data_IF_237432893826
#
_entry.id   IF_237432893826
#
_cell.length_a   1.000
_cell.length_b   1.000
_cell.length_c   1.000
_cell.angle_alpha   90.00
_cell.angle_beta   90.00
_cell.angle_gamma   90.00
#
_symmetry.space_group_name_H-M   'P 1'
#
loop_
_entity.id
_entity.type
_entity.pdbx_description
1 polymer ?
#
# COMPACT_ATOMS: atom_id res chain seq x y z
N UNK A 1 -2.56 27.33 19.34
CA UNK A 1 -4.13 28.29 18.98
C UNK A 1 -4.00 29.37 18.55
N UNK A 2 -4.88 29.86 18.37
CA UNK A 2 -5.06 31.52 17.72
C UNK A 2 -6.54 31.51 17.89
N UNK A 3 -6.78 32.11 19.14
CA UNK A 3 -8.22 32.21 19.47
C UNK A 3 -8.93 30.78 19.67
N UNK A 4 -10.04 31.24 18.01
CA UNK A 4 -10.77 30.16 17.62
C UNK A 4 -10.56 29.28 16.83
N UNK A 5 -9.05 29.00 16.46
CA UNK A 5 -8.32 28.12 15.63
C UNK A 5 -7.58 27.27 16.09
N UNK A 6 -7.01 25.55 15.90
CA UNK A 6 -6.61 25.07 16.39
C UNK A 6 -5.75 24.91 14.61
N UNK A 7 -4.66 24.31 14.78
CA UNK A 7 -3.80 23.45 13.26
C UNK A 7 -2.54 22.36 14.58
N UNK A 8 -2.82 21.50 13.89
CA UNK A 8 -2.07 20.29 13.73
C UNK A 8 -1.27 19.86 12.73
N UNK A 9 0.12 19.67 12.28
CA UNK A 9 0.71 19.22 11.33
C UNK A 9 1.55 18.73 11.94
N UNK A 10 1.35 17.23 11.01
CA UNK A 10 2.79 15.82 11.40
C UNK A 10 3.38 16.09 9.70
N UNK A 11 4.33 15.93 9.86
CA UNK A 11 5.70 15.43 9.09
C UNK A 11 6.51 13.94 9.38
N UNK A 12 5.94 13.22 8.02
CA UNK A 12 6.98 11.99 8.43
C UNK A 12 7.49 11.69 7.04
N UNK A 13 8.42 10.56 7.96
CA UNK A 13 9.33 9.46 6.78
C UNK A 13 8.72 8.37 6.69
N UNK A 14 8.90 7.59 5.32
CA UNK A 14 8.81 6.02 5.77
C UNK A 14 10.35 5.55 5.09
N UNK A 15 10.58 4.14 5.47
CA UNK A 15 11.65 3.64 4.69
C UNK A 15 10.76 1.88 5.29
N UNK A 16 10.53 1.37 4.13
CA UNK A 16 10.09 -0.17 4.51
C UNK A 16 11.34 -1.20 2.95
N UNK A 17 12.40 -2.07 3.70
CA UNK A 17 12.95 -2.69 3.13
C UNK A 17 12.68 -4.11 3.56
N UNK A 18 11.97 -4.81 2.29
CA UNK A 18 11.71 -6.59 2.45
C UNK A 18 12.33 -7.27 1.86
N UNK A 19 13.23 -8.59 1.92
CA UNK A 19 13.93 -9.35 1.62
C UNK A 19 13.22 -10.89 1.49
N UNK A 20 13.34 -11.58 0.64
CA UNK A 20 12.97 -12.28 0.53
C UNK A 20 14.00 -13.95 0.21
N UNK A 21 13.80 -15.00 0.58
CA UNK A 21 14.88 -15.99 -0.01
C UNK A 21 14.36 -17.03 0.39
N UNK A 22 14.72 -17.58 -0.60
CA UNK A 22 14.30 -19.72 -0.34
C UNK A 22 15.22 -20.46 -1.11
N UNK A 23 15.01 -21.57 -0.63
CA UNK A 23 16.28 -22.63 -1.14
C UNK A 23 15.21 -23.84 -0.75
N UNK A 24 15.19 -24.66 -1.50
CA UNK A 24 14.47 -25.72 -1.37
C UNK A 24 14.77 -26.70 -2.69
N UNK A 25 14.44 -27.76 -2.60
CA UNK A 25 14.29 -28.74 -3.44
C UNK A 25 12.97 -29.23 -3.86
N UNK A 26 12.94 -29.77 -5.03
CA UNK A 26 11.93 -30.83 -5.92
C UNK A 26 12.50 -31.95 -6.77
N UNK A 27 11.17 -32.64 -6.28
CA UNK A 27 11.94 -34.22 -6.83
C UNK A 27 10.43 -35.22 -6.19
N UNK A 28 10.56 -36.28 -6.51
CA UNK A 28 10.07 -37.21 -6.19
C UNK A 28 9.80 -38.05 -4.76
N UNK A 29 9.49 -38.72 -4.21
CA UNK A 29 9.12 -38.99 -2.57
C UNK A 29 9.47 -40.62 -2.76
N UNK A 30 10.27 -41.18 -1.45
CA UNK A 30 10.57 -42.55 -1.31
C UNK A 30 9.06 -42.82 -0.70
N UNK A 31 8.55 -42.43 0.18
CA UNK A 31 7.59 -42.29 1.21
C UNK A 31 6.67 -41.53 0.62
N UNK A 32 5.25 -41.85 -0.33
CA UNK A 32 3.74 -41.13 -0.57
C UNK A 32 3.36 -40.63 0.66
N UNK A 33 3.17 -39.22 0.49
CA UNK A 33 2.50 -38.13 1.62
C UNK A 33 3.64 -37.86 2.41
N UNK A 34 4.67 -38.16 2.47
CA UNK A 34 5.49 -37.50 3.85
C UNK A 34 6.88 -36.45 3.01
N UNK A 35 6.51 -34.98 3.39
CA UNK A 35 6.57 -34.09 2.96
C UNK A 35 7.80 -33.72 3.33
N UNK A 36 9.10 -34.23 3.63
CA UNK A 36 10.41 -33.76 3.50
C UNK A 36 11.48 -34.14 2.71
N UNK A 37 12.88 -32.98 3.13
CA UNK A 37 13.87 -33.21 2.39
C UNK A 37 14.53 -34.42 2.51
N UNK A 38 14.65 -34.96 3.43
CA UNK A 38 15.68 -36.49 3.72
C UNK A 38 14.40 -37.44 2.79
N UNK A 39 13.65 -37.34 2.65
CA UNK A 39 12.28 -37.97 1.85
C UNK A 39 12.66 -38.19 0.15
N UNK A 40 13.37 -37.18 -0.27
CA UNK A 40 13.71 -36.98 -1.71
C UNK A 40 13.91 -38.22 -2.20
N UNK A 41 13.23 -38.98 -3.06
CA UNK A 41 14.46 -40.56 -3.69
C UNK A 41 15.23 -39.16 -5.02
N UNK A 42 16.71 -38.90 -4.46
CA UNK A 42 17.82 -38.64 -4.97
C UNK A 42 18.40 -39.69 -6.61
N UNK A 43 17.92 -40.88 -6.24
CA UNK A 43 18.25 -41.80 -7.14
C UNK A 43 17.10 -41.07 -8.51
N UNK A 44 16.34 -40.41 -8.40
CA UNK A 44 14.84 -40.17 -9.76
C UNK A 44 15.50 -38.43 -10.04
N UNK A 45 14.88 -38.25 -11.10
CA UNK A 45 15.05 -37.02 -11.44
C UNK A 45 14.80 -35.56 -10.57
N UNK A 46 15.91 -34.69 -9.77
CA UNK A 46 15.44 -34.01 -8.49
C UNK A 46 16.11 -31.99 -8.70
N UNK A 47 15.66 -31.58 -8.55
CA UNK A 47 16.38 -29.88 -8.89
C UNK A 47 16.65 -29.10 -7.61
N UNK A 48 17.44 -28.37 -7.63
CA UNK A 48 17.95 -27.50 -6.60
C UNK A 48 16.65 -26.42 -7.12
N UNK A 49 15.90 -25.12 -6.00
CA UNK A 49 15.28 -24.39 -6.11
C UNK A 49 15.45 -23.55 -5.69
N UNK A 50 15.95 -22.22 -6.04
CA UNK A 50 16.72 -20.97 -5.40
C UNK A 50 15.61 -19.61 -5.85
N UNK A 51 15.01 -18.63 -4.69
CA UNK A 51 14.41 -17.82 -5.49
C UNK A 51 14.34 -17.01 -4.16
N UNK A 52 14.27 -15.54 -4.72
CA UNK A 52 14.73 -14.32 -3.90
C UNK A 52 14.19 -13.15 -4.76
N UNK A 53 13.96 -12.11 -3.74
CA UNK A 53 13.99 -10.43 -4.11
C UNK A 53 13.96 -10.11 -2.64
N UNK A 54 14.02 -8.47 -3.58
CA UNK A 54 14.76 -7.44 -2.59
C UNK A 54 13.65 -6.05 -3.18
N UNK A 55 12.99 -5.67 -2.26
CA UNK A 55 12.30 -4.39 -2.34
C UNK A 55 12.34 -3.31 -1.66
N UNK A 56 12.30 -2.14 -1.82
CA UNK A 56 12.62 -0.69 -1.03
C UNK A 56 11.38 -0.19 -1.12
N UNK A 57 10.31 0.50 -0.39
CA UNK A 57 9.83 1.28 -0.63
C UNK A 57 9.87 3.02 0.14
N UNK A 58 10.27 4.12 -0.21
CA UNK A 58 11.02 5.15 0.49
C UNK A 58 9.52 6.24 0.42
N UNK A 59 9.01 6.81 1.41
CA UNK A 59 7.74 7.69 1.37
C UNK A 59 7.84 9.25 2.14
N UNK A 60 7.46 10.21 2.26
CA UNK A 60 7.68 11.55 2.82
C UNK A 60 5.96 11.50 2.97
N UNK A 61 5.70 12.06 3.70
CA UNK A 61 4.10 12.20 3.83
C UNK A 61 3.93 13.47 4.73
N UNK A 62 2.69 14.29 4.71
CA UNK A 62 2.47 15.69 5.54
C UNK A 62 1.08 14.66 5.75
N UNK A 63 0.73 15.90 6.93
CA UNK A 63 -0.70 15.37 7.57
C UNK A 63 -1.14 16.67 7.99
N UNK A 64 -2.22 17.92 7.85
CA UNK A 64 -2.57 18.76 8.42
C UNK A 64 -4.04 18.84 8.64
N UNK A 65 -4.29 19.13 9.89
CA UNK A 65 -5.22 19.53 10.67
C UNK A 65 -6.00 20.89 11.15
N UNK A 66 -7.00 21.10 10.61
CA UNK A 66 -7.44 23.07 10.89
C UNK A 66 -8.47 22.77 11.64
N UNK A 67 -8.42 23.31 12.91
CA UNK A 67 -10.02 22.85 13.56
C UNK A 67 -10.12 24.52 13.67
N UNK A 68 -11.81 24.80 13.68
CA UNK A 68 -12.44 26.18 13.78
C UNK A 68 -13.24 25.92 15.25
N UNK A 69 -13.27 26.56 15.99
CA UNK A 69 -14.18 26.57 17.14
C UNK A 69 -14.40 25.21 17.80
N UNK A 70 -13.74 24.59 17.80
CA UNK A 70 -13.78 23.15 18.14
C UNK A 70 -15.43 22.48 16.78
N UNK A 71 -15.75 22.97 16.01
CA UNK A 71 -16.83 23.03 15.56
C UNK A 71 -16.83 22.25 14.17
N UNK A 72 -15.60 23.01 13.67
CA UNK A 72 -15.47 22.39 11.99
C UNK A 72 -13.72 21.58 11.66
N UNK A 73 -13.64 20.84 11.31
CA UNK A 73 -12.18 20.37 11.00
C UNK A 73 -11.93 19.73 9.89
N UNK A 74 -11.03 20.90 9.22
CA UNK A 74 -10.77 19.98 7.64
C UNK A 74 -9.03 19.46 8.13
N UNK A 75 -9.23 18.36 7.37
CA UNK A 75 -7.70 17.09 7.12
C UNK A 75 -7.86 17.23 5.78
N UNK A 76 -6.09 17.67 5.65
CA UNK A 76 -5.33 17.39 4.46
C UNK A 76 -4.43 16.69 4.82
N UNK A 77 -4.41 15.39 3.77
CA UNK A 77 -2.98 14.56 3.86
C UNK A 77 -2.25 14.48 2.37
N UNK A 78 -1.21 14.51 2.13
CA UNK A 78 -0.28 14.18 1.27
C UNK A 78 0.64 13.25 1.50
N UNK A 79 0.97 12.08 0.65
CA UNK A 79 1.90 11.57 0.26
C UNK A 79 2.44 11.17 -1.01
N UNK A 80 3.92 11.01 -0.80
CA UNK A 80 4.41 10.37 -2.07
C UNK A 80 5.86 9.67 -2.05
N UNK A 81 4.96 8.39 -2.83
CA UNK A 81 6.09 7.06 -2.08
C UNK A 81 7.13 6.86 -3.64
N UNK A 82 8.35 6.46 -3.59
CA UNK A 82 9.19 5.69 -4.30
C UNK A 82 9.63 3.98 -4.17
N UNK A 83 9.14 3.41 -5.15
CA UNK A 83 9.12 2.26 -4.81
C UNK A 83 10.06 1.51 -6.26
N UNK A 84 10.82 1.14 -5.61
CA UNK A 84 11.91 0.00 -5.98
C UNK A 84 11.37 -0.77 -7.23
N UNK A 85 10.65 -1.25 -7.46
CA UNK A 85 9.22 -1.67 -8.54
C UNK A 85 9.21 -0.88 -9.88
N UNK A 86 9.03 0.31 -9.19
CA UNK A 86 9.29 1.84 -10.54
C UNK A 86 10.60 2.09 -10.93
N UNK A 87 12.08 1.32 -10.91
CA UNK A 87 13.21 1.69 -11.46
C UNK A 87 13.25 2.29 -12.10
N UNK A 88 12.91 1.22 -13.22
CA UNK A 88 12.94 1.75 -14.58
C UNK A 88 11.51 1.79 -15.59
N UNK A 89 10.54 2.78 -14.82
CA UNK A 89 9.66 2.93 -15.29
C UNK A 89 9.67 4.67 -15.49
N UNK A 90 9.42 5.28 -16.16
CA UNK A 90 9.03 7.04 -16.05
C UNK A 90 8.57 7.35 -15.58
N UNK A 91 7.82 6.67 -14.56
CA UNK A 91 7.58 7.32 -12.93
C UNK A 91 8.03 7.05 -11.95
N UNK A 92 8.87 7.14 -11.89
CA UNK A 92 9.59 7.07 -10.58
C UNK A 92 8.95 7.55 -9.31
N UNK A 93 7.52 7.83 -8.65
CA UNK A 93 6.86 8.17 -7.61
C UNK A 93 5.86 8.47 -8.05
N UNK A 94 5.20 8.42 -7.22
CA UNK A 94 3.28 8.38 -7.38
C UNK A 94 2.98 9.32 -5.65
N UNK A 95 2.30 10.27 -5.71
CA UNK A 95 1.70 10.82 -4.82
C UNK A 95 0.19 10.81 -4.93
N UNK A 96 -0.35 10.35 -4.14
CA UNK A 96 -1.69 10.68 -3.45
C UNK A 96 -2.24 11.70 -2.42
N UNK A 97 -3.09 12.47 -2.85
CA UNK A 97 -3.56 13.02 -1.73
C UNK A 97 -4.68 12.24 -0.62
N UNK A 98 -5.16 13.28 0.39
CA UNK A 98 -6.55 12.56 1.17
C UNK A 98 -6.89 14.23 1.52
N UNK A 99 -8.62 14.07 1.49
CA UNK A 99 -8.79 15.67 2.26
C UNK A 99 -10.06 14.89 2.76
N UNK A 100 -10.35 15.52 4.51
CA UNK A 100 -11.50 14.90 5.09
C UNK A 100 -11.98 16.23 5.51
N UNK A 101 -13.52 16.27 5.87
CA UNK A 101 -14.57 17.73 6.51
C UNK A 101 -15.34 16.56 7.23
N UNK A 102 -15.33 17.25 8.44
CA UNK A 102 -15.96 17.06 9.63
C UNK A 102 -16.85 18.04 10.43
N UNK A 103 -18.09 18.18 10.34
CA UNK A 103 -19.05 19.45 11.36
C UNK A 103 -19.30 19.16 12.59
N UNK A 104 -19.43 19.59 13.79
CA UNK A 104 -20.08 18.87 14.90
C UNK A 104 -21.34 20.02 14.89
N UNK A 105 -22.62 19.47 13.97
CA UNK A 105 -23.37 20.50 14.31
C UNK A 105 -24.15 20.45 15.03
N UNK A 106 -24.34 19.54 16.15
CA UNK A 106 -25.00 20.42 17.80
C UNK A 106 -24.16 21.34 18.47
N UNK A 107 -23.31 21.83 17.86
CA UNK A 107 -22.66 23.09 18.39
C UNK A 107 -22.06 24.26 17.46
N UNK A 108 -22.82 23.84 16.71
CA UNK A 108 -23.07 25.08 15.32
C UNK A 108 -24.81 25.82 15.61
N UNK A 109 -25.24 24.88 15.65
CA UNK A 109 -27.19 25.57 15.75
C UNK A 109 -27.35 25.13 17.15
N UNK A 110 -28.50 25.36 17.25
CA UNK A 110 -29.11 24.77 18.31
C UNK A 110 -30.49 23.49 17.97
N UNK A 111 -30.17 22.22 18.59
CA UNK A 111 -30.41 21.34 18.58
C UNK A 111 -31.38 21.02 19.68
N UNK A 112 -32.68 20.27 19.61
CA UNK A 112 -33.96 19.70 20.39
C UNK A 112 -33.24 18.91 21.54
N UNK A 113 -33.59 19.30 22.52
CA UNK A 113 -32.97 18.28 24.00
C UNK A 113 -32.95 17.07 23.79
N UNK A 114 -33.42 16.21 22.74
CA UNK A 114 -33.25 14.68 22.23
C UNK A 114 -31.99 14.35 21.56
N UNK A 115 -31.33 15.56 20.82
CA UNK A 115 -30.43 15.31 19.65
C UNK A 115 -28.99 15.34 21.03
N UNK A 116 -28.13 15.14 21.96
CA UNK A 116 -27.23 15.26 22.30
C UNK A 116 -26.10 15.55 21.50
N UNK A 117 -26.12 15.21 20.61
CA UNK A 117 -24.57 15.00 20.03
C UNK A 117 -25.36 14.55 18.56
N UNK A 118 -24.82 15.37 17.42
CA UNK A 118 -24.88 15.38 15.83
C UNK A 118 -23.43 15.66 15.12
N UNK A 119 -22.54 14.84 14.41
CA UNK A 119 -21.20 14.86 13.53
C UNK A 119 -21.96 14.33 12.46
N UNK A 120 -21.21 15.46 11.29
CA UNK A 120 -21.44 15.10 10.02
C UNK A 120 -19.55 14.81 9.71
N UNK A 121 -19.54 14.11 8.55
CA UNK A 121 -17.80 13.97 8.39
C UNK A 121 -18.01 13.18 6.70
N UNK A 122 -17.19 13.85 5.98
CA UNK A 122 -17.25 13.43 4.45
C UNK A 122 -16.06 13.19 4.21
N UNK A 123 -15.89 12.31 3.57
CA UNK A 123 -13.17 12.46 3.09
C UNK A 123 -13.53 11.89 1.75
N UNK A 124 -12.37 12.12 0.91
CA UNK A 124 -12.11 11.70 -0.39
C UNK A 124 -10.75 11.25 -0.36
N UNK A 125 -10.44 10.16 -0.64
CA UNK A 125 -9.16 9.55 -0.90
C UNK A 125 -8.40 8.95 -1.86
N UNK A 126 -7.59 9.37 -2.27
CA UNK A 126 -6.46 8.78 -3.56
C UNK A 126 -5.54 8.13 -2.81
N UNK A 127 -5.48 6.44 -3.40
CA UNK A 127 -4.49 6.03 -2.89
C UNK A 127 -3.73 4.64 -4.08
N UNK A 128 -2.42 5.42 -4.03
CA UNK A 128 -1.46 4.38 -5.30
C UNK A 128 -1.17 3.16 -5.24
N UNK A 129 -0.85 2.21 -5.75
CA UNK A 129 -0.18 0.95 -5.47
C UNK A 129 0.64 0.71 -6.88
N UNK A 130 1.95 0.57 -6.10
CA UNK A 130 2.51 0.14 -7.50
C UNK A 130 2.50 -1.71 -7.98
N UNK A 131 2.84 -2.24 -9.41
CA UNK A 131 2.79 -2.94 -9.87
C UNK A 131 3.96 -4.12 -9.36
N UNK A 132 3.73 -5.02 -9.75
CA UNK A 132 4.54 -6.82 -10.09
C UNK A 132 5.78 -6.38 -10.45
N UNK A 133 6.91 -7.26 -10.06
CA UNK A 133 8.10 -6.90 -9.68
C UNK A 133 8.21 -7.54 -11.43
N UNK A 134 9.29 -6.21 -12.06
CA UNK A 134 9.86 -6.26 -13.34
C UNK A 134 9.21 -6.44 -14.76
N UNK A 135 8.14 -5.72 -14.71
CA UNK A 135 7.02 -5.55 -15.56
C UNK A 135 7.14 -4.12 -16.78
N UNK A 136 8.86 -3.78 -15.78
CA UNK A 136 9.28 -2.63 -16.62
C UNK A 136 10.75 -2.86 -17.62
N UNK A 137 10.86 -3.71 -16.79
CA UNK A 137 12.58 -4.44 -17.22
C UNK A 137 12.53 -5.73 -17.99
N UNK A 138 13.58 -5.74 -19.08
CA UNK A 138 13.68 -7.15 -19.52
C UNK A 138 13.88 -8.52 -18.28
N UNK A 139 13.64 -9.48 -18.09
CA UNK A 139 13.92 -11.15 -17.42
C UNK A 139 14.61 -11.41 -18.80
N UNK A 140 15.52 -12.57 -17.83
CA UNK A 140 16.09 -13.82 -18.75
C UNK A 140 16.10 -14.46 -17.73
N UNK A 141 14.96 -15.73 -17.78
CA UNK A 141 14.84 -16.66 -16.94
C UNK A 141 15.63 -17.58 -17.14
N UNK A 142 16.29 -18.06 -16.09
CA UNK A 142 17.25 -19.46 -16.82
C UNK A 142 16.50 -20.64 -16.90
N UNK A 143 16.22 -21.76 -17.69
CA UNK A 143 15.64 -22.92 -17.97
C UNK A 143 16.50 -24.27 -17.50
N UNK A 144 16.35 -24.66 -16.26
CA UNK A 144 17.29 -25.74 -15.87
C UNK A 144 17.45 -27.18 -16.45
N UNK A 145 16.39 -27.37 -17.46
CA UNK A 145 16.21 -28.15 -18.45
C UNK A 145 16.92 -28.29 -19.45
N UNK A 146 16.82 -26.83 -19.97
CA UNK A 146 17.70 -26.72 -21.09
C UNK A 146 18.80 -26.41 -21.51
N UNK A 147 19.36 -25.71 -19.61
CA UNK A 147 20.75 -24.90 -19.53
C UNK A 147 20.85 -23.61 -19.99
N UNK A 148 19.76 -23.23 -20.69
CA UNK A 148 19.76 -21.53 -21.46
C UNK A 148 18.89 -20.86 -20.60
N UNK A 149 19.50 -19.30 -21.17
CA UNK A 149 18.60 -18.08 -20.45
C UNK A 149 17.52 -18.00 -22.04
N UNK A 150 16.36 -18.30 -20.94
CA UNK A 150 14.85 -18.11 -21.74
C UNK A 150 15.15 -16.09 -22.11
N UNK A 151 14.32 -15.81 -23.38
CA UNK A 151 13.92 -14.50 -23.37
C UNK A 151 12.65 -14.53 -22.78
N UNK A 152 12.13 -13.24 -21.98
CA UNK A 152 10.52 -12.75 -21.66
C UNK A 152 9.79 -13.07 -22.75
N UNK A 153 8.53 -13.38 -22.37
CA UNK A 153 7.74 -13.55 -23.67
C UNK A 153 6.57 -12.07 -23.29
N UNK A 154 7.01 -11.31 -22.57
CA UNK A 154 6.18 -10.05 -22.54
C UNK A 154 7.02 -9.15 -22.64
N UNK A 155 6.76 -8.06 -23.46
CA UNK A 155 7.51 -6.68 -23.42
C UNK A 155 7.23 -5.77 -22.39
N UNK A 156 8.64 -5.45 -21.75
CA UNK A 156 8.29 -4.63 -20.90
C UNK A 156 8.01 -2.87 -21.53
N UNK A 157 7.12 -2.90 -19.98
CA UNK A 157 6.19 -1.15 -20.48
C UNK A 157 6.74 -0.34 -19.29
N UNK A 158 7.82 0.39 -20.13
CA UNK A 158 8.24 1.72 -19.40
C UNK A 158 7.61 2.52 -18.94
N UNK A 159 6.38 2.48 -19.65
CA UNK A 159 5.00 3.86 -19.29
C UNK A 159 3.99 3.41 -18.38
N UNK A 160 4.33 2.15 -18.02
CA UNK A 160 3.26 1.55 -16.77
C UNK A 160 3.14 2.23 -15.94
N UNK A 161 1.91 3.12 -15.10
CA UNK A 161 1.32 3.93 -14.15
C UNK A 161 1.42 3.19 -12.86
N UNK A 162 1.55 3.57 -11.92
CA UNK A 162 1.42 2.69 -10.62
C UNK A 162 -0.61 3.02 -10.41
N UNK A 163 -1.36 1.72 -10.32
CA UNK A 163 -2.56 1.78 -10.34
C UNK A 163 -3.23 2.73 -9.05
N UNK A 164 -4.52 3.23 -9.47
CA UNK A 164 -4.55 4.09 -8.46
C UNK A 164 -6.60 4.12 -7.87
N UNK A 165 -6.83 4.17 -6.57
CA UNK A 165 -7.95 3.78 -6.28
C UNK A 165 -8.45 5.01 -5.53
N UNK A 166 -9.57 5.53 -5.77
CA UNK A 166 -10.30 6.35 -5.53
C UNK A 166 -11.74 6.32 -4.36
N UNK A 167 -11.36 7.06 -3.54
CA UNK A 167 -12.80 6.26 -2.37
C UNK A 167 -12.95 7.79 -2.16
N UNK A 168 -14.48 6.85 -1.76
CA UNK A 168 -15.50 8.28 -1.16
C UNK A 168 -16.09 7.44 0.22
N UNK A 169 -16.10 8.63 1.60
CA UNK A 169 -16.67 8.16 2.52
C UNK A 169 -17.23 9.31 2.89
N UNK A 170 -18.76 9.16 3.51
CA UNK A 170 -19.88 9.90 4.55
C UNK A 170 -20.05 9.57 5.50
N UNK A 171 -20.01 9.91 6.86
CA UNK A 171 -20.13 9.45 8.03
C UNK A 171 -21.54 10.46 8.96
N UNK A 172 -22.41 9.79 9.58
CA UNK A 172 -23.15 10.42 10.73
C UNK A 172 -23.07 9.70 11.97
N UNK A 173 -22.40 10.66 12.95
CA UNK A 173 -22.57 10.37 13.93
C UNK A 173 -23.45 10.92 15.24
N UNK A 174 -24.38 10.26 15.84
CA UNK A 174 -25.64 10.95 16.28
C UNK A 174 -25.86 10.04 17.96
N UNK A 175 -25.97 10.81 18.89
CA UNK A 175 -26.20 10.20 20.00
C UNK A 175 -27.69 11.11 20.72
N UNK A 176 -28.67 10.19 21.48
CA UNK A 176 -29.77 10.46 21.53
C UNK A 176 -30.22 10.23 23.32
N UNK A 177 -30.73 10.87 23.70
CA UNK A 177 -31.23 11.03 24.83
C UNK A 177 -30.35 10.56 25.66
N UNK A 178 -29.38 11.48 26.36
CA UNK A 178 -28.53 11.40 27.39
C UNK A 178 -28.66 12.73 28.16
#
# INVERSE_FOLDING_TARGET
NFNDWSVNVNLGVSLNDSRYESIGYEGGLKIYNFFAVHNLDFDKAWKPKQEGWHDQTRAIFANAELGWKSMLYLTVTGRNDWDSRLAFSDYKSFFYPSVGLSAILTSMFDTPEWLSFLKVRGSYTEVGNSYDRFMTTVTYPYDEASHNWNTTSVYPNTKLKPERTKSWEVGVDARFLN
#
